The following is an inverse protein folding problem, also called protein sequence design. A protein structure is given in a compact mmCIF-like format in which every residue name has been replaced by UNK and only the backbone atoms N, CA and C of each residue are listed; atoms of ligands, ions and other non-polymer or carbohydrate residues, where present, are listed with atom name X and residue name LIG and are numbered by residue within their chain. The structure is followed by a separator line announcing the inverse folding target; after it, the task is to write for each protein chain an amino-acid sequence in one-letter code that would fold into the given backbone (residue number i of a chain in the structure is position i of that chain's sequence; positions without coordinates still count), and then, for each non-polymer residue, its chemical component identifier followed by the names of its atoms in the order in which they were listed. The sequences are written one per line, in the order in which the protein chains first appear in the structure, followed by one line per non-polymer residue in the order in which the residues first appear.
data_IF_815431619205
#
_entry.id   IF_815431619205
#
_cell.length_a   1.000
_cell.length_b   1.000
_cell.length_c   1.000
_cell.angle_alpha   90.00
_cell.angle_beta   90.00
_cell.angle_gamma   90.00
#
_symmetry.space_group_name_H-M   'P 1'
#
loop_
_entity.id
_entity.type
_entity.pdbx_description
1 polymer ?
#
# COMPACT_ATOMS: atom_id res chain seq x y z
N UNK A 1 -37.51 46.70 -26.48
CA UNK A 1 -38.06 46.24 -25.42
C UNK A 1 -37.67 44.24 -25.38
N UNK A 2 -36.38 44.08 -25.54
CA UNK A 2 -35.74 43.00 -24.79
C UNK A 2 -34.61 43.10 -24.57
N UNK A 3 -34.48 43.24 -22.91
CA UNK A 3 -33.51 43.13 -22.09
C UNK A 3 -33.29 42.27 -20.78
N UNK A 4 -34.08 41.21 -20.94
CA UNK A 4 -34.01 40.12 -19.77
C UNK A 4 -34.28 38.74 -20.34
N UNK A 5 -32.79 38.24 -20.99
CA UNK A 5 -32.81 36.48 -20.60
C UNK A 5 -31.35 36.20 -20.61
N UNK A 6 -30.83 36.52 -19.95
CA UNK A 6 -29.13 36.38 -20.01
C UNK A 6 -28.96 36.20 -18.31
N UNK A 7 -29.75 36.82 -17.51
CA UNK A 7 -28.98 36.91 -15.95
C UNK A 7 -29.30 35.39 -15.13
N UNK A 8 -29.89 34.30 -16.02
CA UNK A 8 -29.81 32.82 -15.23
C UNK A 8 -29.00 31.88 -15.22
N UNK A 9 -28.58 32.29 -16.54
CA UNK A 9 -27.63 31.02 -16.80
C UNK A 9 -26.04 31.30 -16.14
N UNK A 10 -25.48 32.46 -16.05
CA UNK A 10 -24.51 32.81 -15.27
C UNK A 10 -24.68 32.51 -13.74
N UNK A 11 -25.58 32.76 -13.19
CA UNK A 11 -26.07 31.93 -11.48
C UNK A 11 -25.51 30.81 -11.30
N UNK A 12 -26.65 29.73 -12.58
CA UNK A 12 -26.80 28.18 -12.21
C UNK A 12 -25.25 27.50 -12.67
N UNK A 13 -23.84 28.09 -13.48
CA UNK A 13 -22.60 27.92 -13.51
C UNK A 13 -21.75 28.47 -12.55
N UNK A 14 -21.94 29.41 -11.88
CA UNK A 14 -21.29 30.16 -10.88
C UNK A 14 -21.46 29.19 -9.38
N UNK A 15 -22.88 28.24 -9.39
CA UNK A 15 -23.28 27.73 -7.93
C UNK A 15 -22.48 26.26 -8.49
N UNK A 16 -22.53 25.86 -10.07
CA UNK A 16 -22.37 24.45 -10.06
C UNK A 16 -20.70 24.64 -9.72
N UNK A 17 -20.18 25.60 -10.40
CA UNK A 17 -18.22 25.57 -10.26
C UNK A 17 -18.03 26.00 -8.79
N UNK A 18 -18.66 27.03 -8.35
CA UNK A 18 -18.33 26.71 -6.40
C UNK A 18 -18.44 25.65 -5.21
N UNK A 19 -19.77 24.71 -6.32
CA UNK A 19 -20.39 23.66 -5.38
C UNK A 19 -19.07 22.11 -6.00
N UNK A 20 -18.32 22.15 -6.90
CA UNK A 20 -17.55 21.50 -7.73
C UNK A 20 -16.21 21.51 -6.96
N UNK A 21 -16.29 23.26 -6.82
CA UNK A 21 -14.39 23.13 -5.93
C UNK A 21 -14.78 22.99 -4.87
N UNK A 22 -15.65 23.22 -4.10
CA UNK A 22 -16.23 22.81 -2.54
C UNK A 22 -16.15 21.47 -2.03
N UNK A 23 -16.49 20.89 -2.95
CA UNK A 23 -16.31 19.19 -3.04
C UNK A 23 -14.92 18.64 -3.03
N UNK A 24 -14.07 19.20 -3.99
CA UNK A 24 -12.77 18.70 -4.10
C UNK A 24 -11.96 19.68 -3.58
N UNK A 25 -12.27 20.79 -2.77
CA UNK A 25 -11.66 21.14 -1.65
C UNK A 25 -11.84 20.50 0.25
N UNK A 26 -13.20 19.69 0.27
CA UNK A 26 -13.72 18.71 0.85
C UNK A 26 -12.71 17.34 0.88
N UNK A 27 -12.79 16.81 -0.80
CA UNK A 27 -12.13 15.90 -0.84
C UNK A 27 -10.29 15.65 -0.63
N UNK A 28 -9.64 16.55 -0.87
CA UNK A 28 -8.30 16.92 -0.33
C UNK A 28 -7.81 17.30 1.03
N UNK A 29 -9.56 17.57 1.31
CA UNK A 29 -8.76 17.65 3.07
C UNK A 29 -9.16 16.92 4.17
N UNK A 30 -8.97 15.14 3.61
CA UNK A 30 -8.86 14.18 4.61
C UNK A 30 -7.30 13.40 5.41
N UNK A 31 -6.61 13.68 4.11
CA UNK A 31 -5.34 13.10 4.49
C UNK A 31 -4.41 14.47 4.23
N UNK A 32 -3.55 14.81 5.53
CA UNK A 32 -2.08 15.59 5.41
C UNK A 32 -0.79 15.07 5.37
N UNK A 33 -0.23 15.53 4.03
CA UNK A 33 1.09 15.76 3.89
C UNK A 33 1.42 16.09 5.29
N UNK A 34 2.26 15.73 5.93
CA UNK A 34 3.56 15.88 6.70
C UNK A 34 4.87 16.37 6.53
N UNK A 35 5.47 15.36 5.54
CA UNK A 35 6.85 15.52 4.85
C UNK A 35 7.02 14.56 3.77
N UNK A 36 7.56 15.15 3.14
CA UNK A 36 7.72 14.62 1.86
C UNK A 36 9.28 14.20 1.60
N UNK A 37 9.74 13.41 1.03
CA UNK A 37 11.45 12.55 0.07
C UNK A 37 10.94 12.11 -0.71
N UNK A 38 11.50 12.60 -1.90
CA UNK A 38 12.01 11.96 -3.08
C UNK A 38 13.34 11.32 -2.63
N UNK A 39 12.83 10.38 -3.72
CA UNK A 39 13.21 9.06 -3.90
C UNK A 39 14.57 9.06 -5.03
N UNK A 40 15.83 8.09 -4.22
CA UNK A 40 16.77 8.62 -5.72
C UNK A 40 16.48 7.74 -6.51
N UNK A 41 17.29 7.90 -7.96
CA UNK A 41 16.61 6.82 -9.08
C UNK A 41 16.53 5.16 -9.09
N UNK A 42 17.45 4.70 -7.98
CA UNK A 42 17.60 3.04 -7.80
C UNK A 42 15.84 2.80 -7.05
N UNK A 43 14.83 3.98 -6.75
CA UNK A 43 13.58 3.59 -6.43
C UNK A 43 12.69 4.60 -7.35
N UNK A 44 13.16 4.62 -8.13
CA UNK A 44 12.14 5.27 -9.21
C UNK A 44 11.02 4.60 -9.03
N UNK A 45 11.09 3.37 -9.25
CA UNK A 45 9.64 2.03 -8.86
C UNK A 45 9.59 1.56 -8.10
N UNK A 46 9.73 2.21 -6.83
CA UNK A 46 9.45 1.94 -5.17
C UNK A 46 7.91 0.87 -5.03
N UNK A 47 8.42 -0.05 -4.90
CA UNK A 47 7.08 -0.93 -4.97
C UNK A 47 6.43 -1.33 -3.53
N UNK A 48 7.50 -1.26 -2.68
CA UNK A 48 7.53 -1.93 -1.45
C UNK A 48 8.21 -1.43 -0.35
N UNK A 49 7.52 -0.85 1.52
CA UNK A 49 7.97 -0.35 2.09
C UNK A 49 7.96 -0.80 3.53
N UNK A 50 9.02 -0.81 4.50
CA UNK A 50 8.57 -1.68 5.63
C UNK A 50 9.58 -0.74 6.89
N UNK A 51 9.31 -0.26 7.91
CA UNK A 51 9.84 0.27 8.96
C UNK A 51 10.92 -0.07 9.84
N UNK A 52 12.07 -0.01 9.20
CA UNK A 52 13.16 -1.21 10.13
C UNK A 52 13.04 -0.47 12.09
N UNK A 53 13.78 1.13 11.85
CA UNK A 53 14.30 1.99 12.97
C UNK A 53 14.85 3.28 12.57
N UNK A 54 14.50 4.19 13.81
CA UNK A 54 15.18 5.43 13.90
C UNK A 54 15.16 5.71 12.46
N UNK A 55 13.72 5.82 11.53
CA UNK A 55 13.67 6.60 10.31
C UNK A 55 14.74 5.97 9.18
N UNK A 56 14.71 4.68 9.17
CA UNK A 56 15.23 3.90 8.34
C UNK A 56 14.21 2.93 8.20
N UNK A 57 14.01 2.65 6.71
CA UNK A 57 12.85 1.80 6.26
C UNK A 57 13.79 0.75 5.33
N UNK A 58 13.25 -0.15 4.54
CA UNK A 58 13.57 -1.16 4.05
C UNK A 58 12.52 -0.87 2.91
N UNK A 59 13.24 -0.64 1.65
CA UNK A 59 12.62 -0.53 0.06
C UNK A 59 12.98 -1.53 -0.69
N UNK A 60 11.80 -1.56 -1.76
CA UNK A 60 12.85 -2.31 -3.01
C UNK A 60 11.85 -1.52 -3.88
N UNK A 61 12.01 -1.91 -5.18
CA UNK A 61 11.61 -1.59 -6.57
C UNK A 61 11.26 -2.65 -7.07
N UNK A 62 10.74 -2.54 -7.97
CA UNK A 62 9.66 -4.20 -8.70
C UNK A 62 10.32 -4.87 -9.65
N UNK A 63 11.72 -4.25 -10.84
CA UNK A 63 12.65 -5.11 -11.36
C UNK A 63 13.99 -5.68 -10.66
N UNK A 64 14.17 -5.22 -9.91
CA UNK A 64 15.76 -5.48 -9.19
C UNK A 64 15.60 -6.79 -7.75
N UNK A 65 16.23 -7.44 -7.78
CA UNK A 65 16.22 -8.00 -6.97
C UNK A 65 16.64 -8.32 -5.56
N UNK A 66 16.54 -6.57 -4.77
CA UNK A 66 17.64 -5.93 -4.32
C UNK A 66 16.69 -5.10 -3.03
N UNK A 67 16.90 -5.40 -1.61
CA UNK A 67 16.29 -4.20 -0.54
C UNK A 67 17.55 -3.68 -0.49
N UNK A 68 17.10 -1.88 0.11
CA UNK A 68 17.39 -1.20 -0.04
C UNK A 68 17.59 -0.79 1.34
N UNK A 69 18.31 0.41 2.27
CA UNK A 69 17.89 0.60 3.49
C UNK A 69 17.87 2.35 2.90
N UNK A 70 16.76 2.96 3.39
CA UNK A 70 16.72 4.27 3.32
C UNK A 70 16.60 5.15 4.38
N UNK A 71 17.77 5.91 4.78
CA UNK A 71 17.88 6.48 6.02
C UNK A 71 16.63 7.92 5.75
N UNK A 72 15.43 8.03 6.40
CA UNK A 72 14.76 9.35 5.90
C UNK A 72 15.35 10.78 7.07
N UNK A 73 16.67 10.81 7.47
CA UNK A 73 17.13 11.99 8.54
C UNK A 73 17.91 12.49 7.34
N UNK A 74 19.09 10.98 6.56
CA UNK A 74 20.01 11.88 5.83
C UNK A 74 19.70 11.92 4.43
N UNK A 75 18.11 11.02 3.54
CA UNK A 75 17.98 11.20 2.72
C UNK A 75 18.56 10.23 1.31
N UNK A 76 19.29 9.14 2.24
CA UNK A 76 19.98 8.25 1.30
C UNK A 76 19.68 6.71 1.69
N UNK A 77 20.05 6.20 0.55
CA UNK A 77 20.59 4.99 0.46
C UNK A 77 21.47 4.30 1.70
N UNK A 78 21.69 3.76 2.84
CA UNK A 78 22.56 3.37 3.63
C UNK A 78 23.27 1.97 3.78
N UNK A 79 22.49 1.00 2.69
CA UNK A 79 22.71 -0.05 2.60
C UNK A 79 22.01 -1.14 1.20
N UNK A 80 22.58 -1.89 0.26
CA UNK A 80 22.09 -2.60 -0.48
C UNK A 80 22.22 -3.79 -0.65
N UNK A 81 21.12 -4.64 -0.42
CA UNK A 81 21.14 -6.28 -0.46
C UNK A 81 20.52 -6.83 -1.30
N UNK A 82 22.03 -7.25 -2.21
CA UNK A 82 21.25 -8.43 -3.14
C UNK A 82 20.48 -9.75 -2.46
N UNK A 83 19.47 -9.78 -2.61
CA UNK A 83 18.85 -11.31 -2.49
C UNK A 83 17.62 -12.07 -3.65
N UNK A 84 18.02 -11.57 -5.06
CA UNK A 84 17.80 -12.48 -6.18
C UNK A 84 18.38 -11.81 -7.28
N UNK A 85 18.16 -12.33 -8.62
CA UNK A 85 17.68 -11.29 -9.76
C UNK A 85 16.72 -10.83 -10.01
N UNK A 86 16.87 -10.32 -11.37
CA UNK A 86 15.69 -9.76 -11.93
C UNK A 86 14.13 -9.93 -11.75
N UNK A 87 12.94 -9.37 -11.31
CA UNK A 87 11.43 -10.02 -10.95
C UNK A 87 10.87 -9.07 -11.14
N UNK A 88 9.55 -9.53 -10.21
CA UNK A 88 8.42 -8.41 -10.35
C UNK A 88 7.81 -8.52 -8.69
N UNK A 89 8.79 -7.60 -7.65
CA UNK A 89 9.14 -7.80 -6.53
C UNK A 89 8.00 -6.31 -5.91
N UNK A 90 7.57 -6.64 -5.47
CA UNK A 90 5.80 -6.37 -4.50
C UNK A 90 6.20 -5.59 -3.20
N UNK A 91 6.18 -6.64 -2.46
CA UNK A 91 6.26 -6.47 -1.00
C UNK A 91 7.47 -6.99 -0.18
N UNK A 92 7.89 -6.01 0.65
CA UNK A 92 8.76 -5.89 1.77
C UNK A 92 8.34 -6.18 3.27
N UNK A 93 8.86 -6.58 3.84
CA UNK A 93 8.59 -6.98 5.41
C UNK A 93 9.83 -6.87 6.35
N UNK A 94 9.82 -6.73 7.41
CA UNK A 94 11.33 -6.50 8.16
C UNK A 94 11.34 -7.75 9.72
N UNK A 95 11.47 -8.34 9.47
CA UNK A 95 11.28 -9.16 11.83
C UNK A 95 12.91 -9.56 11.81
N UNK A 96 12.93 -8.27 12.74
CA UNK A 96 14.31 -8.37 13.20
C UNK A 96 15.38 -8.87 12.35
N UNK A 97 16.45 -9.71 12.24
CA UNK A 97 17.07 -9.75 11.10
C UNK A 97 16.82 -10.39 9.52
N UNK A 98 15.87 -10.75 9.84
CA UNK A 98 15.28 -11.28 8.70
C UNK A 98 14.56 -10.54 7.61
N UNK A 99 14.73 -10.23 6.37
CA UNK A 99 13.91 -9.28 5.73
C UNK A 99 13.04 -10.54 4.84
N UNK A 100 12.16 -9.81 4.07
CA UNK A 100 10.65 -11.17 3.61
C UNK A 100 10.19 -10.22 1.95
N UNK A 101 10.42 -10.91 1.38
CA UNK A 101 10.08 -10.11 0.07
C UNK A 101 9.05 -10.86 -0.62
N UNK A 102 8.03 -10.28 -1.22
CA UNK A 102 7.12 -10.88 -2.01
C UNK A 102 7.03 -10.28 -3.51
N UNK A 103 7.40 -11.66 -4.75
CA UNK A 103 6.61 -11.43 -5.97
C UNK A 103 5.26 -11.52 -6.41
N UNK A 104 5.14 -11.03 -7.53
CA UNK A 104 3.62 -10.74 -8.29
C UNK A 104 2.54 -12.09 -8.18
N UNK A 105 3.62 -13.39 -8.43
CA UNK A 105 3.14 -14.72 -8.74
C UNK A 105 3.15 -15.16 -7.32
N UNK A 106 3.31 -14.64 -5.67
CA UNK A 106 2.93 -15.18 -4.57
C UNK A 106 4.27 -16.19 -4.30
N UNK A 107 5.51 -16.22 -4.91
CA UNK A 107 6.32 -16.29 -4.59
C UNK A 107 7.19 -15.78 -3.37
N UNK A 108 7.41 -16.00 -1.96
CA UNK A 108 7.77 -15.51 -0.77
C UNK A 108 9.60 -15.88 -0.55
N UNK A 109 10.19 -14.48 -0.61
CA UNK A 109 11.99 -14.60 -0.46
C UNK A 109 12.01 -14.25 1.40
N UNK A 110 12.35 -15.77 1.61
CA UNK A 110 12.67 -15.08 3.27
C UNK A 110 14.21 -14.80 3.14
N UNK A 111 15.18 -13.64 3.10
CA UNK A 111 16.37 -13.25 3.17
C UNK A 111 16.93 -13.08 4.73
N UNK A 112 17.30 -14.07 5.14
CA UNK A 112 17.82 -14.51 6.84
C UNK A 112 19.23 -13.50 7.09
N UNK A 113 19.82 -12.67 7.56
CA UNK A 113 20.32 -12.02 8.44
C UNK A 113 20.75 -10.88 7.28
N UNK A 114 19.81 -10.22 6.53
CA UNK A 114 19.95 -9.48 5.69
C UNK A 114 20.60 -8.57 5.27
N UNK A 115 20.90 -7.40 6.85
CA UNK A 115 21.79 -6.67 6.77
C UNK A 115 23.30 -6.74 7.21
N UNK A 116 23.74 -8.43 6.81
CA UNK A 116 24.92 -8.78 7.03
C UNK A 116 25.41 -8.52 5.78
N UNK A 117 27.06 -9.29 5.66
CA UNK A 117 27.94 -9.34 4.89
C UNK A 117 27.46 -10.58 3.37
N UNK A 118 26.86 -11.42 4.13
CA UNK A 118 26.31 -12.40 3.55
C UNK A 118 25.22 -12.83 3.46
N UNK A 119 23.95 -12.68 3.37
CA UNK A 119 22.63 -12.84 3.69
C UNK A 119 22.21 -14.73 3.15
N UNK A 120 21.37 -15.11 3.48
CA UNK A 120 20.94 -16.24 3.08
C UNK A 120 19.78 -16.52 2.76
N UNK A 121 19.06 -16.23 1.04
CA UNK A 121 18.04 -16.16 0.59
C UNK A 121 16.97 -17.48 0.27
N UNK A 122 15.65 -17.92 0.59
CA UNK A 122 14.78 -19.03 0.62
C UNK A 122 14.49 -19.00 -0.04
N UNK A 123 13.19 -19.85 -0.99
CA UNK A 123 11.70 -19.33 -1.25
C UNK A 123 10.91 -20.25 -0.97
N UNK A 124 9.79 -19.78 -0.50
CA UNK A 124 8.07 -20.52 -0.28
C UNK A 124 7.13 -20.50 -1.40
N UNK A 125 6.48 -20.79 -2.04
CA UNK A 125 5.96 -20.84 -2.99
C UNK A 125 4.39 -20.80 -2.60
N UNK A 126 3.17 -19.51 -2.05
CA UNK A 126 2.11 -19.71 -2.09
C UNK A 126 1.04 -20.56 -3.11
N UNK A 127 -0.13 -20.58 -2.47
CA UNK A 127 -1.21 -20.74 -3.64
C UNK A 127 -1.54 -19.65 -4.72
N UNK A 128 -0.57 -18.84 -4.67
CA UNK A 128 -1.13 -17.64 -5.63
C UNK A 128 -0.04 -17.72 -6.80
N UNK A 129 -0.69 -17.15 -7.52
CA UNK A 129 -0.06 -17.26 -9.10
C UNK A 129 0.06 -15.49 -9.90
N UNK A 130 0.56 -15.55 -10.97
CA UNK A 130 -0.04 -14.43 -11.68
C UNK A 130 -1.53 -13.61 -11.50
N UNK A 131 -2.51 -14.41 -12.02
CA UNK A 131 -3.64 -14.10 -12.00
C UNK A 131 -3.89 -13.30 -10.52
N UNK A 132 -3.27 -13.68 -9.59
CA UNK A 132 -3.93 -12.94 -7.87
C UNK A 132 -3.02 -11.40 -7.96
N UNK A 133 -1.32 -11.62 -8.83
CA UNK A 133 -0.99 -10.50 -8.70
C UNK A 133 -0.51 -9.79 -7.48
N UNK A 134 0.05 -10.41 -6.64
CA UNK A 134 0.32 -10.25 -4.92
C UNK A 134 1.32 -9.13 -5.09
N UNK A 135 0.57 -7.72 -4.46
CA UNK A 135 1.49 -6.78 -4.03
C UNK A 135 1.91 -6.42 -2.74
N UNK A 136 1.07 -7.03 -1.94
CA UNK A 136 1.26 -6.62 -0.24
C UNK A 136 1.52 -7.50 0.48
N UNK A 137 2.80 -7.03 1.59
CA UNK A 137 3.59 -8.07 2.34
C UNK A 137 3.84 -6.77 3.61
N UNK A 138 2.97 -7.50 5.13
CA UNK A 138 3.31 -6.86 5.97
C UNK A 138 3.72 -7.92 7.36
N UNK A 139 4.23 -7.62 8.20
CA UNK A 139 4.44 -8.25 9.12
C UNK A 139 3.39 -8.23 10.39
N UNK A 140 2.69 -8.76 10.68
CA UNK A 140 2.09 -9.70 12.23
C UNK A 140 2.69 -9.93 12.85
N UNK A 141 3.35 -8.86 14.14
CA UNK A 141 4.37 -8.97 14.66
C UNK A 141 3.77 -10.06 15.89
N UNK A 142 2.68 -9.87 16.19
CA UNK A 142 1.95 -10.20 17.63
C UNK A 142 1.15 -11.66 17.20
N UNK A 143 1.05 -12.61 15.91
CA UNK A 143 0.98 -13.72 15.46
C UNK A 143 2.31 -14.66 15.12
N UNK A 144 3.42 -13.96 15.27
CA UNK A 144 4.72 -14.25 14.40
C UNK A 144 4.34 -14.96 12.63
N UNK A 145 3.88 -13.68 11.75
CA UNK A 145 3.01 -14.21 10.94
C UNK A 145 3.16 -12.96 9.79
N UNK A 146 3.44 -13.45 8.36
CA UNK A 146 3.23 -12.26 7.21
C UNK A 146 1.85 -11.88 6.87
N UNK A 147 1.39 -11.14 6.49
CA UNK A 147 0.34 -10.66 6.09
C UNK A 147 0.13 -10.43 4.41
N UNK A 148 -0.57 -10.94 3.32
CA UNK A 148 -0.54 -10.47 2.38
C UNK A 148 -2.17 -10.42 1.62
N UNK A 149 -2.59 -9.84 0.51
CA UNK A 149 -3.62 -10.03 -0.30
C UNK A 149 -3.86 -9.55 -1.66
N UNK A 150 -4.15 -10.27 -2.67
CA UNK A 150 -4.29 -10.10 -4.12
C UNK A 150 -4.92 -8.89 -4.34
N UNK A 151 -4.52 -8.39 -5.69
CA UNK A 151 -4.25 -7.43 -5.86
C UNK A 151 -6.06 -7.57 -7.12
N UNK A 152 -5.39 -8.56 -7.84
CA UNK A 152 -6.43 -9.05 -8.68
C UNK A 152 -7.40 -10.19 -8.30
N UNK A 153 -7.18 -11.27 -8.73
CA UNK A 153 -8.14 -12.06 -8.55
C UNK A 153 -7.93 -12.78 -7.20
N UNK A 154 -8.98 -12.76 -6.16
CA UNK A 154 -8.68 -13.87 -5.12
C UNK A 154 -9.36 -15.28 -5.41
N UNK A 155 -7.93 -15.48 -4.79
CA UNK A 155 -8.49 -17.43 -5.13
C UNK A 155 -9.62 -18.44 -4.88
N UNK A 156 -10.96 -17.76 -3.97
CA UNK A 156 -11.39 -18.20 -3.39
C UNK A 156 -12.55 -17.71 -4.16
N UNK A 157 -12.92 -16.48 -4.21
CA UNK A 157 -13.70 -15.86 -4.71
C UNK A 157 -13.78 -14.34 -5.69
N UNK A 158 -14.51 -14.37 -6.88
CA UNK A 158 -14.08 -13.26 -7.63
C UNK A 158 -14.41 -11.42 -6.77
N UNK A 159 -15.38 -12.27 -6.03
CA UNK A 159 -16.60 -11.03 -5.00
C UNK A 159 -15.94 -10.40 -3.79
N UNK A 160 -14.42 -11.02 -3.43
CA UNK A 160 -13.73 -10.77 -2.14
C UNK A 160 -12.67 -10.32 -2.57
N UNK A 161 -11.72 -10.08 -1.46
CA UNK A 161 -10.60 -9.85 -0.76
C UNK A 161 -10.22 -10.58 0.19
N UNK A 162 -9.55 -11.48 -0.16
CA UNK A 162 -8.79 -12.29 1.24
C UNK A 162 -7.44 -11.78 1.97
N UNK A 163 -7.06 -11.34 2.99
CA UNK A 163 -6.22 -11.35 3.55
C UNK A 163 -5.89 -12.83 4.11
N UNK A 164 -4.38 -13.26 3.50
CA UNK A 164 -4.09 -14.47 3.67
C UNK A 164 -2.58 -14.56 4.76
N UNK A 165 -2.34 -15.74 5.22
CA UNK A 165 -0.54 -15.41 5.84
C UNK A 165 0.16 -16.69 5.76
N UNK A 166 1.55 -16.49 6.23
CA UNK A 166 2.44 -17.14 5.73
C UNK A 166 2.82 -17.09 7.52
N UNK A 167 2.67 -18.38 7.99
CA UNK A 167 3.43 -18.38 9.64
C UNK A 167 4.95 -18.53 9.62
N UNK A 168 5.69 -17.80 10.74
CA UNK A 168 7.07 -17.67 10.37
C UNK A 168 7.27 -18.94 11.36
N UNK A 169 6.66 -19.59 11.92
CA UNK A 169 7.24 -20.42 13.04
C UNK A 169 7.36 -21.87 11.79
N UNK A 170 6.14 -22.13 11.33
CA UNK A 170 5.80 -23.16 10.54
C UNK A 170 6.89 -22.73 9.05
N UNK A 171 6.74 -21.98 8.58
CA UNK A 171 7.48 -21.46 7.61
C UNK A 171 6.31 -22.04 5.87
N UNK A 172 5.22 -22.08 6.51
CA UNK A 172 4.35 -22.28 5.03
C UNK A 172 3.03 -21.28 5.21
N UNK A 173 2.28 -21.44 4.29
CA UNK A 173 0.51 -20.54 4.04
C UNK A 173 0.08 -21.06 5.20
N UNK A 174 -0.99 -20.46 5.84
CA UNK A 174 -1.80 -20.43 6.11
C UNK A 174 -2.92 -21.35 4.99
N UNK A 175 -3.68 -22.48 4.99
CA UNK A 175 -4.53 -22.60 4.18
C UNK A 175 -6.08 -21.63 4.36
N UNK A 176 -6.25 -21.15 5.43
CA UNK A 176 -7.82 -20.21 5.27
C UNK A 176 -7.53 -18.61 5.11
N UNK A 177 -7.93 -17.83 4.82
CA UNK A 177 -7.92 -16.71 4.82
C UNK A 177 -8.07 -15.90 6.38
N UNK A 178 -7.13 -14.94 6.91
CA UNK A 178 -7.42 -14.53 7.95
C UNK A 178 -8.55 -13.60 8.23
N UNK A 179 -9.02 -12.60 7.37
CA UNK A 179 -9.96 -11.40 6.71
C UNK A 179 -10.11 -11.45 5.57
N UNK A 180 -11.70 -11.61 5.22
CA UNK A 180 -12.69 -11.30 4.06
C UNK A 180 -12.68 -9.90 4.12
N UNK A 181 -12.85 -9.17 2.90
CA UNK A 181 -13.07 -8.03 2.89
C UNK A 181 -14.30 -8.28 1.15
N UNK A 182 -15.46 -8.06 1.28
CA UNK A 182 -16.74 -8.27 0.91
C UNK A 182 -16.55 -7.00 -0.47
N UNK A 183 -16.36 -6.99 -1.33
CA UNK A 183 -16.20 -6.17 -2.54
C UNK A 183 -17.64 -5.16 -2.42
N UNK A 184 -18.63 -5.94 -1.91
CA UNK A 184 -20.13 -5.47 -1.91
C UNK A 184 -20.38 -4.11 -0.61
N UNK A 185 -19.86 -4.62 -0.07
CA UNK A 185 -19.55 -4.34 1.15
C UNK A 185 -20.16 -2.67 1.22
N UNK A 186 -21.45 -2.18 1.61
CA UNK A 186 -21.55 -0.65 2.04
C UNK A 186 -21.18 0.66 2.24
N UNK A 187 -19.56 0.36 2.81
CA UNK A 187 -18.60 1.18 2.44
C UNK A 187 -17.84 1.52 1.50
N UNK A 188 -18.09 0.91 0.84
CA UNK A 188 -17.26 0.78 -0.79
C UNK A 188 -18.64 0.87 -1.74
N UNK A 189 -19.65 1.45 -1.30
CA UNK A 189 -20.37 1.84 -2.36
C UNK A 189 -20.29 3.09 -3.20
N UNK A 190 -19.54 3.94 -3.11
CA UNK A 190 -19.41 4.77 -3.31
C UNK A 190 -17.83 4.81 -4.24
N UNK A 191 -16.99 3.42 -4.54
CA UNK A 191 -16.34 2.98 -5.63
C UNK A 191 -16.64 2.02 -6.25
N UNK A 192 -18.00 1.26 -6.71
CA UNK A 192 -18.04 0.37 -6.70
C UNK A 192 -17.72 -0.16 -8.54
N UNK A 193 -17.37 -0.82 -8.78
CA UNK A 193 -16.73 -0.89 -10.47
C UNK A 193 -18.07 -2.08 -10.69
N UNK A 194 -18.12 -2.02 -12.51
CA UNK A 194 -18.65 -3.09 -13.27
C UNK A 194 -18.36 -4.63 -12.73
N UNK A 195 -17.06 -4.82 -12.18
CA UNK A 195 -16.36 -5.98 -12.10
C UNK A 195 -15.88 -5.76 -10.32
N UNK A 196 -16.48 -6.32 -9.38
CA UNK A 196 -16.27 -6.47 -8.06
C UNK A 196 -14.69 -6.53 -7.45
N UNK A 197 -13.98 -7.31 -8.12
CA UNK A 197 -12.50 -7.76 -7.95
C UNK A 197 -12.07 -6.33 -8.33
N UNK A 198 -12.58 -5.27 -8.95
CA UNK A 198 -11.92 -4.01 -9.75
C UNK A 198 -12.18 -3.03 -8.36
N UNK A 199 -13.35 -3.06 -7.54
CA UNK A 199 -13.55 -2.27 -6.63
C UNK A 199 -12.55 -1.62 -5.60
N UNK A 200 -11.79 -2.90 -5.30
CA UNK A 200 -10.77 -2.14 -4.49
C UNK A 200 -9.61 -3.32 -5.08
N UNK A 201 -8.01 -2.98 -5.36
CA UNK A 201 -7.00 -3.08 -5.71
C UNK A 201 -6.35 -3.45 -4.93
N UNK A 202 -5.84 -4.16 -3.81
CA UNK A 202 -4.27 -3.58 -2.85
C UNK A 202 -3.03 -3.72 -3.34
N UNK A 203 -2.38 -2.80 -3.29
CA UNK A 203 -0.88 -2.52 -3.18
C UNK A 203 -0.24 -3.29 -2.62
N UNK A 204 -0.79 -2.46 -0.77
CA UNK A 204 0.03 -2.26 0.10
C UNK A 204 -0.64 -3.24 1.49
N UNK A 205 -0.34 -3.24 2.22
CA UNK A 205 -0.60 -3.25 3.84
C UNK A 205 -0.10 -3.06 4.85
N UNK A 206 -0.48 -2.35 5.95
CA UNK A 206 0.51 -2.30 6.96
C UNK A 206 -0.57 -2.26 8.06
N UNK A 207 -0.15 -3.41 9.55
CA UNK A 207 -0.45 -3.26 10.49
C UNK A 207 -0.17 -1.93 11.58
N UNK A 208 -1.31 -1.02 12.28
CA UNK A 208 -1.02 0.48 12.96
C UNK A 208 -0.21 -0.49 14.43
N UNK A 209 0.39 -0.28 14.76
CA UNK A 209 1.29 -0.58 15.90
C UNK A 209 0.73 -0.80 17.48
N UNK A 210 -0.04 0.00 17.77
CA UNK A 210 -0.94 0.63 18.89
C UNK A 210 -2.27 0.03 18.87
N UNK A 211 -2.76 0.22 17.30
CA UNK A 211 -4.45 -0.22 17.89
C UNK A 211 -4.88 -1.22 17.16
N UNK A 212 -3.77 -2.03 16.20
CA UNK A 212 -4.14 -3.34 15.79
C UNK A 212 -5.03 -3.06 14.31
N UNK A 213 -5.12 -1.78 13.84
CA UNK A 213 -6.17 -1.48 12.81
C UNK A 213 -5.05 -2.01 11.74
N UNK A 214 -5.96 -2.60 10.42
CA UNK A 214 -5.16 -3.17 9.41
C UNK A 214 -5.39 -1.65 8.14
N UNK A 215 -3.90 -1.55 7.80
CA UNK A 215 -4.63 -0.09 6.68
C UNK A 215 -4.00 -0.90 5.35
N UNK A 216 -5.16 -0.89 4.30
CA UNK A 216 -4.80 -1.52 3.35
C UNK A 216 -4.64 -0.41 2.15
N UNK A 217 -3.53 -0.18 1.28
CA UNK A 217 -3.45 0.89 0.18
C UNK A 217 -4.06 0.10 -0.79
N UNK A 218 -4.55 1.19 -2.31
CA UNK A 218 -4.35 0.86 -3.51
C UNK A 218 -3.79 1.66 -4.36
N UNK A 219 -2.80 1.40 -5.46
CA UNK A 219 -2.20 2.05 -6.07
C UNK A 219 -3.35 3.26 -7.30
N UNK A 220 -3.84 2.07 -8.00
CA UNK A 220 -4.70 2.34 -9.16
C UNK A 220 -5.87 3.18 -9.02
N UNK A 221 -6.88 2.91 -8.03
CA UNK A 221 -7.82 4.33 -8.06
C UNK A 221 -7.09 4.57 -6.71
N UNK A 222 -6.16 5.56 -6.46
CA UNK A 222 -5.67 6.07 -4.65
C UNK A 222 -6.40 6.01 -3.66
N UNK A 223 -6.53 4.86 -2.89
CA UNK A 223 -7.41 4.47 -1.37
C UNK A 223 -6.79 4.22 -0.66
N UNK A 224 -7.63 4.57 0.45
CA UNK A 224 -6.24 3.73 2.04
C UNK A 224 -8.17 3.28 2.96
N UNK A 225 -7.93 1.86 2.98
CA UNK A 225 -9.07 1.72 3.08
C UNK A 225 -8.65 1.05 4.76
N UNK A 226 -9.39 1.00 6.28
CA UNK A 226 -8.91 0.63 7.51
C UNK A 226 -9.91 -0.37 7.84
N UNK A 227 -9.09 -1.52 8.02
CA UNK A 227 -9.99 -2.70 8.40
C UNK A 227 -9.85 -2.15 10.47
N UNK A 228 -10.88 -2.79 11.43
CA UNK A 228 -10.52 -2.69 12.70
C UNK A 228 -10.26 -4.18 12.56
N UNK A 229 -9.98 -4.53 13.99
CA UNK A 229 -8.99 -5.88 14.75
C UNK A 229 -9.70 -6.99 14.53
N UNK A 230 -11.32 -6.46 14.02
CA UNK A 230 -12.64 -8.17 13.31
C UNK A 230 -12.20 -8.53 11.94
N UNK A 231 -11.54 -7.31 11.36
CA UNK A 231 -11.58 -7.26 9.71
C UNK A 231 -12.52 -6.77 9.01
N UNK A 232 -13.43 -5.75 9.99
CA UNK A 232 -14.75 -5.10 9.17
C UNK A 232 -14.13 -3.75 9.15
N UNK A 233 -14.89 -3.66 7.81
CA UNK A 233 -14.54 -2.02 7.22
C UNK A 233 -14.69 -0.70 8.54
N UNK A 234 -13.81 -0.01 8.90
CA UNK A 234 -14.27 0.67 9.72
C UNK A 234 -14.07 2.34 8.90
N UNK A 235 -13.43 2.43 7.52
CA UNK A 235 -13.52 3.93 7.07
C UNK A 235 -12.61 3.50 5.86
N UNK A 236 -12.93 4.31 4.35
CA UNK A 236 -12.09 4.69 3.26
C UNK A 236 -11.67 5.95 3.01
N UNK A 237 -10.69 6.06 2.79
CA UNK A 237 -10.59 7.15 2.51
C UNK A 237 -9.88 7.55 1.35
N UNK A 238 -10.39 7.77 0.13
CA UNK A 238 -10.56 8.57 -0.65
C UNK A 238 -8.72 9.44 -1.02
N UNK A 239 -8.11 8.81 -1.68
CA UNK A 239 -6.44 10.00 -1.80
C UNK A 239 -6.79 10.38 -3.32
N UNK A 240 -5.72 11.54 -3.02
CA UNK A 240 -6.05 12.85 -4.35
C UNK A 240 -5.00 12.33 -5.36
N UNK A 241 -5.22 12.04 -6.61
CA UNK A 241 -4.13 11.28 -7.24
C UNK A 241 -3.02 12.38 -7.42
N UNK A 242 -2.92 13.86 -7.60
CA UNK A 242 -2.03 14.63 -7.46
C UNK A 242 -1.01 14.44 -6.66
N UNK A 243 -1.01 14.29 -5.43
CA UNK A 243 -0.67 13.42 -4.02
C UNK A 243 0.04 12.51 -3.88
N UNK A 244 -1.05 11.13 -4.49
CA UNK A 244 -0.90 9.86 -4.53
C UNK A 244 -0.79 9.62 -5.97
N UNK A 245 0.18 9.44 -6.35
CA UNK A 245 -0.25 9.23 -7.96
C UNK A 245 -0.14 7.97 -8.63
N UNK A 246 0.79 6.94 -8.27
CA UNK A 246 0.83 5.62 -8.00
C UNK A 246 1.23 4.98 -6.63
N UNK A 247 0.66 5.19 -5.29
CA UNK A 247 0.89 4.88 -3.72
C UNK A 247 0.90 3.16 -3.74
N UNK A 248 2.09 2.71 -3.98
CA UNK A 248 2.68 1.40 -3.47
C UNK A 248 2.88 0.70 -2.49
N UNK A 249 3.70 1.36 -1.73
CA UNK A 249 3.98 0.69 0.05
C UNK A 249 3.89 1.35 0.50
N UNK A 250 3.27 1.14 2.20
CA UNK A 250 2.66 1.28 3.15
C UNK A 250 3.47 1.20 4.58
N UNK A 251 3.70 1.69 5.45
CA UNK A 251 4.47 1.77 6.93
C UNK A 251 4.07 2.02 7.93
N UNK A 252 4.46 1.62 9.59
CA UNK A 252 4.47 2.54 10.30
C UNK A 252 5.78 2.48 11.03
N UNK A 253 5.67 3.82 11.84
CA UNK A 253 6.80 3.92 12.61
C UNK A 253 6.26 3.41 14.19
N UNK A 254 7.02 2.78 15.28
CA UNK A 254 6.41 2.28 16.32
C UNK A 254 5.50 3.17 16.96
N UNK A 255 5.95 4.56 17.10
CA UNK A 255 4.82 5.57 17.57
C UNK A 255 3.47 5.93 16.58
N UNK A 256 3.41 5.15 15.35
CA UNK A 256 2.18 5.42 14.93
C UNK A 256 2.15 6.02 13.69
N UNK A 257 3.30 6.73 13.26
CA UNK A 257 3.73 7.62 12.06
C UNK A 257 3.19 7.14 10.99
N UNK A 258 2.83 7.06 9.85
CA UNK A 258 2.25 6.65 8.50
C UNK A 258 3.28 6.88 7.65
N UNK A 259 3.44 6.04 6.74
CA UNK A 259 4.71 5.98 5.80
C UNK A 259 3.71 5.25 4.59
N UNK A 260 3.75 6.70 3.18
CA UNK A 260 3.28 5.98 2.07
C UNK A 260 4.45 6.31 0.99
N UNK A 261 5.20 5.28 0.25
CA UNK A 261 5.40 5.47 -1.05
C UNK A 261 4.90 5.50 -2.07
N UNK A 262 5.18 6.44 -3.18
CA UNK A 262 4.68 6.58 -4.80
C UNK A 262 5.27 6.07 -5.68
N UNK A 263 5.36 5.52 -6.90
CA UNK A 263 6.53 5.73 -7.85
C UNK A 263 6.38 7.25 -8.29
N UNK A 264 7.18 7.07 -9.47
CA UNK A 264 6.89 8.57 -10.11
C UNK A 264 6.03 8.55 -10.74
N UNK A 265 5.76 7.53 -11.88
CA UNK A 265 4.42 7.79 -12.45
C UNK A 265 4.41 8.83 -13.47
N UNK A 266 5.40 9.58 -13.58
CA UNK A 266 5.86 10.29 -14.76
C UNK A 266 6.10 11.30 -14.26
N UNK A 267 6.50 11.67 -13.04
CA UNK A 267 6.59 12.22 -12.06
C UNK A 267 7.84 12.21 -10.86
N UNK A 268 8.00 12.46 -9.74
CA UNK A 268 9.42 11.93 -8.93
C UNK A 268 8.49 11.03 -8.08
N UNK A 269 9.06 9.79 -7.61
CA UNK A 269 9.07 8.92 -6.63
C UNK A 269 9.16 9.33 -5.48
N UNK A 270 8.56 9.26 -4.03
CA UNK A 270 8.97 9.60 -2.96
C UNK A 270 8.51 8.64 -2.39
N UNK A 271 8.24 9.11 -0.90
CA UNK A 271 7.96 8.89 0.63
C UNK A 271 7.35 9.72 1.18
N UNK A 272 6.37 10.04 1.67
CA UNK A 272 4.91 10.71 2.19
C UNK A 272 4.98 10.32 3.59
N UNK A 273 5.08 11.18 4.68
CA UNK A 273 4.59 10.83 6.06
C UNK A 273 3.16 11.48 6.14
N UNK A 274 2.33 11.02 6.23
CA UNK A 274 0.95 11.29 6.26
C UNK A 274 0.05 11.12 7.33
N UNK A 275 -0.73 12.51 8.07
CA UNK A 275 -1.48 12.17 8.74
C UNK A 275 -3.32 12.08 8.24
N UNK A 276 -3.68 10.93 9.06
CA UNK A 276 -5.60 10.78 8.25
C UNK A 276 -6.31 11.78 9.07
N UNK A 277 -6.92 13.31 9.08
CA UNK A 277 -7.55 13.46 9.47
C UNK A 277 -9.35 12.74 10.18
N UNK A 278 -10.15 12.88 11.18
CA UNK A 278 -10.68 12.53 11.50
C UNK A 278 -12.29 12.76 10.75
#
# INVERSE_FOLDING_TARGET
MHFIKYLSILAVSLIFLNYNTIDLKKKKDKVKIVKTWEMPDELEEISGISWIDNGRIAAIEDEDGVIYSYDLNTSKITKTIEFADDGDYEGVAVNGNNAYVMRSDGLLFEVRDYMSDSPKTRTYQSSMSHKNNVESLTLDAKNNRLLTAPKDEDPNDEDIKGIYAFDLNKRLMVPDLIFKIDMKDKALKDFKKKKSKRTFRPSDLAIHPQTGEIYILEGVNPKLMILDVSGAIKKVYDLDSDDFAQPEGITFSPEGRLFISNEAHGGTANILEVKLKN
#
